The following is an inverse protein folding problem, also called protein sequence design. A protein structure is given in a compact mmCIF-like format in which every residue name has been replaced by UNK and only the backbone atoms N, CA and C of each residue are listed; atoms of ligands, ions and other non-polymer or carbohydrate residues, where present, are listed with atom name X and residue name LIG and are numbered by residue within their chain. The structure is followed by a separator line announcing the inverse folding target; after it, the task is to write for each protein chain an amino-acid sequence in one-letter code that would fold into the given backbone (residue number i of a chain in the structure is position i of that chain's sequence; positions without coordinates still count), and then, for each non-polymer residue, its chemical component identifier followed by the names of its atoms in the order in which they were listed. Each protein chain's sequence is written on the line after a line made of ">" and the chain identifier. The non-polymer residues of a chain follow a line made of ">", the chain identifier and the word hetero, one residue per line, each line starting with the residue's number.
data_IF_468276935657
#
_entry.id   IF_468276935657
#
_cell.length_a   1.000
_cell.length_b   1.000
_cell.length_c   1.000
_cell.angle_alpha   90.00
_cell.angle_beta   90.00
_cell.angle_gamma   90.00
#
_symmetry.space_group_name_H-M   'P 1'
#
loop_
_entity.id
_entity.type
_entity.pdbx_description
1 polymer ?
#
# COMPACT_ATOMS: atom_id res chain seq x y z
N UNK A 1 17.29 10.96 -16.71
CA UNK A 1 16.62 9.68 -16.92
C UNK A 1 15.38 10.16 -16.51
N UNK A 2 13.86 9.60 -17.24
CA UNK A 2 12.71 9.17 -16.86
C UNK A 2 12.09 9.22 -14.97
N UNK A 3 11.32 8.97 -14.88
CA UNK A 3 10.53 8.77 -13.30
C UNK A 3 10.39 6.99 -13.86
N UNK A 4 9.74 6.87 -14.79
CA UNK A 4 9.59 6.14 -15.30
C UNK A 4 10.22 4.48 -15.98
N UNK A 5 11.49 5.28 -16.45
CA UNK A 5 12.72 4.43 -16.43
C UNK A 5 13.36 4.22 -14.81
N UNK A 6 13.28 4.63 -14.00
CA UNK A 6 13.68 4.48 -12.31
C UNK A 6 13.09 3.55 -12.28
N UNK A 7 11.40 3.43 -12.19
CA UNK A 7 10.51 2.87 -12.25
C UNK A 7 10.59 1.40 -12.34
N UNK A 8 10.61 1.47 -13.18
CA UNK A 8 10.89 0.46 -14.39
C UNK A 8 11.84 -0.65 -13.87
N UNK A 9 13.27 -0.38 -13.43
CA UNK A 9 13.97 -1.38 -12.81
C UNK A 9 13.76 -1.91 -11.63
N UNK A 10 12.94 -1.03 -11.05
CA UNK A 10 12.20 -1.54 -9.32
C UNK A 10 11.01 -2.78 -9.71
N UNK A 11 10.59 -2.25 -10.77
CA UNK A 11 9.42 -3.84 -11.46
C UNK A 11 9.72 -5.23 -11.35
N UNK A 12 10.70 -4.99 -12.58
CA UNK A 12 11.67 -5.99 -12.87
C UNK A 12 12.20 -6.49 -11.39
N UNK A 13 12.67 -5.97 -10.58
CA UNK A 13 13.70 -6.67 -9.13
C UNK A 13 11.96 -7.10 -8.30
N UNK A 14 10.93 -6.34 -8.61
CA UNK A 14 9.66 -7.00 -8.09
C UNK A 14 8.73 -8.12 -8.55
N UNK A 15 9.24 -8.19 -9.72
CA UNK A 15 8.79 -9.12 -10.56
C UNK A 15 9.35 -10.69 -10.28
N UNK A 16 10.77 -10.66 -9.78
CA UNK A 16 11.63 -11.48 -9.77
C UNK A 16 11.66 -12.06 -7.77
N UNK A 17 10.71 -11.38 -7.68
CA UNK A 17 10.50 -11.77 -5.86
C UNK A 17 9.04 -11.91 -5.77
N UNK A 18 8.32 -11.93 -7.07
CA UNK A 18 7.05 -12.79 -6.76
C UNK A 18 6.74 -13.82 -7.18
N UNK A 19 7.73 -14.33 -8.19
CA UNK A 19 8.43 -15.99 -8.64
C UNK A 19 8.45 -16.80 -7.10
N UNK A 20 8.09 -18.22 -7.84
CA UNK A 20 7.36 -18.91 -6.27
C UNK A 20 6.39 -18.82 -5.14
N UNK A 21 5.86 -17.66 -5.30
CA UNK A 21 4.36 -17.42 -4.71
C UNK A 21 2.93 -17.84 -4.89
N UNK A 22 2.74 -18.39 -4.71
CA UNK A 22 1.03 -18.86 -4.77
C UNK A 22 -0.04 -17.92 -4.64
N UNK A 23 0.49 -17.03 -3.66
CA UNK A 23 -0.74 -15.72 -3.73
C UNK A 23 0.02 -14.98 -2.84
N UNK A 24 0.04 -13.13 -3.44
CA UNK A 24 0.02 -12.68 -3.22
C UNK A 24 -0.96 -11.19 -2.82
N UNK A 25 -0.84 -10.31 -2.34
CA UNK A 25 -1.42 -9.09 -1.62
C UNK A 25 -0.94 -8.12 -2.76
N UNK A 26 -1.79 -6.97 -3.31
CA UNK A 26 -1.21 -5.58 -3.68
C UNK A 26 -2.16 -4.79 -2.92
N UNK A 27 -1.10 -3.97 -2.09
CA UNK A 27 -2.21 -3.10 -1.03
C UNK A 27 -1.99 -1.53 -1.49
N UNK A 28 -3.37 -1.09 -2.08
CA UNK A 28 -3.39 0.51 -3.07
C UNK A 28 -4.13 0.99 -1.71
N UNK A 29 -2.91 2.36 -2.29
CA UNK A 29 -3.31 3.19 -1.12
C UNK A 29 -3.45 4.52 -1.71
N UNK A 30 -3.50 5.91 -1.03
CA UNK A 30 -3.05 7.22 -1.74
C UNK A 30 -2.21 7.69 -0.11
N UNK A 31 -1.44 8.89 -0.63
CA UNK A 31 -0.81 9.64 0.62
C UNK A 31 -0.66 10.94 0.03
N UNK A 32 -1.23 12.15 0.95
CA UNK A 32 -0.64 13.39 0.58
C UNK A 32 0.79 13.78 1.05
N UNK A 33 1.46 14.37 0.29
CA UNK A 33 3.11 14.50 0.25
C UNK A 33 2.75 16.42 0.86
N UNK A 34 2.67 16.91 1.52
CA UNK A 34 2.72 18.29 1.99
C UNK A 34 4.16 18.88 1.66
N UNK A 35 4.33 19.75 0.92
CA UNK A 35 4.96 20.83 -0.10
C UNK A 35 4.21 22.36 0.67
N UNK A 36 4.12 22.64 1.33
CA UNK A 36 3.40 23.91 1.80
C UNK A 36 4.40 25.28 1.88
N UNK A 37 5.42 24.60 2.48
CA UNK A 37 6.67 25.49 3.17
C UNK A 37 7.10 25.62 1.66
N UNK A 38 7.50 24.82 0.30
CA UNK A 38 8.09 24.83 -0.51
C UNK A 38 7.66 26.26 -1.81
N UNK A 39 7.89 27.23 -1.14
CA UNK A 39 7.10 28.58 -1.50
C UNK A 39 7.62 28.51 -3.30
N UNK A 40 8.80 28.47 -3.76
CA UNK A 40 9.83 28.66 -4.88
C UNK A 40 9.50 27.68 -6.02
N UNK A 41 8.74 25.71 -5.54
CA UNK A 41 8.13 25.27 -6.32
C UNK A 41 7.12 25.26 -6.85
N UNK A 42 7.82 24.99 -8.64
CA UNK A 42 6.75 25.05 -9.84
C UNK A 42 6.04 23.98 -9.78
N UNK A 43 4.98 24.23 -10.15
CA UNK A 43 3.68 23.00 -10.68
C UNK A 43 3.37 22.07 -9.23
N UNK A 44 3.27 22.40 -8.30
CA UNK A 44 2.52 22.05 -7.04
C UNK A 44 1.15 22.01 -6.96
N UNK A 45 0.07 21.45 -7.20
CA UNK A 45 -1.16 21.55 -7.07
C UNK A 45 -1.80 21.28 -5.22
N UNK A 46 -2.47 22.31 -5.05
CA UNK A 46 -3.47 21.60 -3.37
C UNK A 46 -3.81 20.32 -3.10
N UNK A 47 -3.68 19.87 -1.89
CA UNK A 47 -3.66 18.56 -1.39
C UNK A 47 -5.36 19.27 -0.32
N UNK A 48 -5.15 20.15 0.40
CA UNK A 48 -6.08 20.56 0.78
C UNK A 48 -7.44 20.04 0.62
N UNK A 49 -8.88 19.16 1.08
CA UNK A 49 -10.21 19.27 0.92
C UNK A 49 -10.71 20.50 1.35
N UNK A 50 -9.99 21.10 2.58
CA UNK A 50 -10.62 22.27 3.30
C UNK A 50 -10.75 23.45 2.45
N UNK A 51 -11.36 24.14 2.58
CA UNK A 51 -11.80 25.38 1.93
C UNK A 51 -11.04 26.35 2.25
N UNK A 52 -10.69 26.31 3.51
CA UNK A 52 -10.00 27.23 4.50
C UNK A 52 -7.94 27.03 4.44
N UNK A 53 -8.16 25.92 3.90
CA UNK A 53 -5.95 26.23 4.47
C UNK A 53 -5.75 25.24 2.90
N UNK A 54 -5.17 26.14 2.13
CA UNK A 54 -4.54 25.73 0.59
C UNK A 54 -3.30 25.35 0.76
N UNK A 55 -2.94 23.56 1.25
CA UNK A 55 -1.84 23.62 1.52
C UNK A 55 -1.62 23.04 0.41
N UNK A 56 -0.44 23.13 -0.18
CA UNK A 56 0.62 22.52 -1.32
C UNK A 56 1.03 21.34 -1.53
N UNK A 57 1.33 20.36 -2.07
CA UNK A 57 1.60 19.51 -2.36
C UNK A 57 1.28 18.43 -3.64
N UNK A 58 1.61 17.36 -3.30
CA UNK A 58 1.66 16.35 -4.59
C UNK A 58 0.97 15.27 -3.84
N UNK A 59 0.44 14.25 -4.78
CA UNK A 59 -0.80 13.68 -4.73
C UNK A 59 0.17 12.11 -4.78
N UNK A 60 0.47 10.89 -3.99
CA UNK A 60 1.15 9.55 -4.39
C UNK A 60 0.13 8.92 -3.90
N UNK A 61 -0.11 7.73 -5.16
CA UNK A 61 -0.73 6.79 -4.90
C UNK A 61 0.10 5.56 -5.35
N UNK A 62 0.17 4.40 -4.78
CA UNK A 62 0.92 3.34 -4.06
C UNK A 62 0.27 2.06 -4.62
N UNK A 63 0.87 1.12 -4.98
CA UNK A 63 0.54 -0.35 -4.61
C UNK A 63 1.80 -1.18 -4.25
N UNK A 64 1.82 -1.28 -3.14
CA UNK A 64 2.59 -2.56 -2.38
C UNK A 64 2.38 -3.95 -2.62
N UNK A 65 3.00 -4.31 -3.25
CA UNK A 65 3.09 -5.94 -3.29
C UNK A 65 3.43 -6.80 -1.47
N UNK A 66 3.17 -7.60 -1.09
CA UNK A 66 3.36 -8.48 0.05
C UNK A 66 2.88 -9.91 -0.41
N UNK A 67 3.88 -10.94 1.14
CA UNK A 67 3.44 -12.07 1.32
C UNK A 67 1.95 -12.47 2.19
N UNK A 68 1.51 -13.29 2.32
CA UNK A 68 0.37 -13.59 3.39
C UNK A 68 0.72 -13.33 5.42
N UNK A 69 2.15 -13.70 5.02
CA UNK A 69 2.91 -13.09 6.17
C UNK A 69 3.35 -11.73 6.38
N UNK A 70 2.95 -11.11 5.71
CA UNK A 70 3.00 -9.58 5.20
C UNK A 70 4.61 -8.94 5.00
N UNK A 71 5.16 -9.93 4.32
CA UNK A 71 6.81 -9.54 3.73
C UNK A 71 6.68 -8.88 2.36
N UNK A 72 6.72 -7.33 2.47
CA UNK A 72 7.05 -6.71 1.34
C UNK A 72 7.95 -7.14 0.45
N UNK A 73 7.57 -7.59 -1.23
CA UNK A 73 8.00 -7.97 -2.12
C UNK A 73 8.46 -6.43 -3.14
N UNK A 74 7.77 -5.43 -3.06
CA UNK A 74 7.94 -4.52 -4.20
C UNK A 74 6.80 -3.65 -4.47
N UNK A 75 7.02 -2.69 -5.03
CA UNK A 75 6.19 -1.49 -5.32
C UNK A 75 5.35 -1.85 -7.01
N UNK A 76 4.52 -2.51 -7.14
CA UNK A 76 3.86 -3.00 -8.65
C UNK A 76 3.61 -1.58 -9.06
N UNK A 77 3.01 -0.38 -8.51
CA UNK A 77 2.45 0.72 -9.32
C UNK A 77 2.98 2.10 -7.92
N UNK A 78 3.59 2.88 -9.28
CA UNK A 78 3.17 4.77 -8.48
C UNK A 78 3.64 5.58 -9.19
N UNK A 79 2.30 6.39 -8.89
CA UNK A 79 1.81 7.49 -9.46
C UNK A 79 1.91 8.61 -8.71
N UNK A 80 2.54 9.47 -9.18
CA UNK A 80 3.08 10.69 -8.68
C UNK A 80 2.32 12.25 -8.94
N UNK A 81 1.68 13.27 -9.00
CA UNK A 81 1.10 14.07 -9.70
C UNK A 81 0.44 15.17 -8.81
N UNK A 82 0.14 16.48 -9.34
CA UNK A 82 -0.24 17.41 -8.62
C UNK A 82 -2.21 16.84 -9.03
N UNK A 83 -2.56 18.02 -7.80
CA UNK A 83 -4.45 17.65 -8.33
C UNK A 83 -4.78 18.90 -9.09
N UNK A 84 -5.18 18.70 -9.93
CA UNK A 84 -5.77 20.29 -10.39
C UNK A 84 -6.46 21.29 -9.65
N UNK A 85 -5.93 22.27 -9.53
CA UNK A 85 -6.93 23.16 -8.88
C UNK A 85 -8.05 23.45 -9.92
N UNK A 86 -9.54 23.80 -9.26
CA UNK A 86 -10.13 24.14 -9.97
C UNK A 86 -11.03 25.16 -9.08
N UNK A 87 -11.80 26.53 -9.55
CA UNK A 87 -12.25 27.27 -8.35
C UNK A 87 -13.69 27.19 -9.36
N UNK A 88 -14.46 25.79 -8.29
CA UNK A 88 -16.03 25.53 -8.93
C UNK A 88 -16.46 25.49 -7.59
N UNK A 89 -18.40 26.57 -7.77
CA UNK A 89 -18.51 26.12 -7.03
C UNK A 89 -19.23 24.30 -6.36
N UNK A 90 -19.59 23.70 -5.11
CA UNK A 90 -20.23 22.63 -4.78
C UNK A 90 -21.18 21.91 -6.47
N UNK A 91 -22.03 22.95 -6.46
CA UNK A 91 -23.02 22.41 -7.75
C UNK A 91 -22.46 22.54 -9.20
N UNK A 92 -21.41 23.24 -9.83
CA UNK A 92 -20.51 23.05 -10.99
C UNK A 92 -19.86 21.74 -10.93
N UNK A 93 -19.57 21.60 -9.35
CA UNK A 93 -18.34 20.21 -9.06
C UNK A 93 -18.95 19.36 -9.51
N UNK A 94 -20.38 19.30 -8.49
CA UNK A 94 -21.33 17.90 -9.05
C UNK A 94 -21.69 17.46 -10.53
N UNK A 95 -21.98 18.79 -11.13
CA UNK A 95 -22.35 18.68 -12.65
C UNK A 95 -21.37 17.98 -13.23
N UNK A 96 -19.99 18.63 -13.26
CA UNK A 96 -18.89 18.17 -13.79
C UNK A 96 -18.88 16.57 -13.68
N UNK A 97 -18.33 16.32 -12.34
CA UNK A 97 -18.61 14.96 -11.77
C UNK A 97 -19.25 13.90 -12.44
N UNK A 98 -20.73 14.40 -12.56
CA UNK A 98 -21.61 13.92 -13.22
C UNK A 98 -21.34 13.03 -14.65
N UNK A 99 -20.56 14.49 -14.64
CA UNK A 99 -20.70 14.47 -16.89
C UNK A 99 -19.48 14.07 -17.35
N UNK A 100 -18.53 13.89 -16.06
CA UNK A 100 -16.48 12.63 -16.29
C UNK A 100 -17.02 11.65 -16.57
N UNK A 101 -15.85 11.43 -17.45
CA UNK A 101 -15.78 10.06 -18.03
C UNK A 101 -15.33 9.15 -17.01
N UNK A 102 -14.99 8.46 -16.61
CA UNK A 102 -14.10 7.69 -15.76
C UNK A 102 -12.24 7.94 -16.17
N UNK A 103 -12.09 8.54 -17.09
CA UNK A 103 -10.64 8.08 -17.43
C UNK A 103 -10.37 10.24 -16.86
N UNK A 104 -11.62 10.86 -16.65
CA UNK A 104 -11.06 11.88 -16.12
C UNK A 104 -11.30 12.42 -14.61
N UNK A 105 -12.01 11.06 -13.70
CA UNK A 105 -11.65 11.00 -12.33
C UNK A 105 -10.72 10.83 -11.45
N UNK A 106 -10.26 11.64 -10.62
CA UNK A 106 -8.79 11.17 -9.70
C UNK A 106 -9.35 9.20 -9.51
N UNK A 107 -10.95 8.92 -9.46
CA UNK A 107 -10.59 7.29 -9.25
C UNK A 107 -10.19 6.09 -10.74
N UNK A 108 -9.56 7.03 -11.40
CA UNK A 108 -9.00 6.12 -12.48
C UNK A 108 -7.61 4.99 -11.99
N UNK A 109 -6.84 6.15 -11.42
CA UNK A 109 -5.41 5.51 -10.51
C UNK A 109 -5.46 3.74 -10.05
N UNK A 110 -7.08 3.83 -9.47
CA UNK A 110 -7.16 2.92 -8.68
C UNK A 110 -6.96 1.86 -9.93
N UNK A 111 -7.87 1.72 -10.77
CA UNK A 111 -8.05 1.08 -12.19
C UNK A 111 -6.85 1.03 -13.05
N UNK A 112 -5.70 1.78 -13.15
CA UNK A 112 -5.11 1.96 -13.67
C UNK A 112 -3.52 0.86 -13.40
N UNK A 113 -3.59 1.53 -11.88
CA UNK A 113 -3.15 0.50 -10.92
C UNK A 113 -2.89 -0.84 -10.77
N UNK A 114 -4.49 -1.38 -10.88
CA UNK A 114 -4.86 -2.78 -11.26
C UNK A 114 -4.19 -3.19 -12.52
N UNK A 115 -4.65 -2.70 -13.26
CA UNK A 115 -3.98 -2.95 -14.58
C UNK A 115 -2.19 -3.56 -14.96
N UNK A 116 -1.70 -2.30 -14.07
CA UNK A 116 -0.10 -2.43 -13.80
C UNK A 116 0.58 -3.61 -12.92
N UNK A 117 -0.51 -3.16 -12.63
CA UNK A 117 0.05 -4.81 -11.25
C UNK A 117 -0.52 -6.43 -11.57
N UNK A 118 -1.59 -6.36 -12.11
CA UNK A 118 -1.84 -7.70 -12.54
C UNK A 118 -1.19 -7.94 -14.26
N UNK A 119 0.04 -7.02 -14.61
CA UNK A 119 0.87 -7.58 -15.90
C UNK A 119 2.08 -7.69 -15.13
N UNK A 120 1.94 -7.34 -13.59
CA UNK A 120 3.46 -7.98 -13.28
C UNK A 120 3.31 -9.39 -12.67
N UNK A 121 2.06 -10.15 -12.31
CA UNK A 121 1.95 -11.05 -11.28
C UNK A 121 2.37 -12.38 -12.76
N UNK A 122 2.84 -13.31 -12.37
CA UNK A 122 3.29 -14.64 -12.96
C UNK A 122 1.79 -15.26 -12.79
N UNK A 123 2.02 -15.98 -13.81
CA UNK A 123 0.12 -17.02 -14.25
C UNK A 123 -0.28 -17.61 -13.30
N UNK A 124 1.11 -18.39 -12.43
CA UNK A 124 0.01 -18.82 -10.93
C UNK A 124 0.60 -18.45 -10.45
N UNK A 125 0.12 -17.05 -9.83
CA UNK A 125 0.18 -16.74 -8.88
C UNK A 125 -1.18 -16.06 -8.95
N UNK A 126 -2.43 -16.08 -7.37
CA UNK A 126 -3.20 -15.78 -7.00
C UNK A 126 -3.18 -13.79 -6.65
N UNK A 127 -3.59 -12.84 -7.17
CA UNK A 127 -3.56 -11.51 -6.77
C UNK A 127 -5.04 -11.03 -6.04
N UNK A 128 -4.83 -10.89 -4.73
CA UNK A 128 -5.54 -10.09 -4.23
C UNK A 128 -5.38 -8.83 -3.90
N UNK A 129 -6.35 -7.81 -4.50
CA UNK A 129 -6.17 -6.58 -4.30
C UNK A 129 -6.79 -5.80 -3.18
N UNK A 130 -5.91 -5.44 -1.77
CA UNK A 130 -6.69 -4.84 -0.47
C UNK A 130 -6.80 -3.22 -1.04
N UNK A 131 -7.86 -2.51 -0.38
CA UNK A 131 -8.31 -1.19 -0.43
C UNK A 131 -9.30 -0.44 0.69
N UNK A 132 -8.88 0.68 0.74
CA UNK A 132 -9.72 1.41 1.57
C UNK A 132 -10.96 1.86 1.31
N UNK A 133 -11.66 2.35 2.26
CA UNK A 133 -13.16 3.35 1.25
C UNK A 133 -13.10 3.91 0.05
N UNK A 134 -11.98 4.28 0.20
CA UNK A 134 -11.73 5.33 -1.41
C UNK A 134 -11.25 4.38 -2.69
N UNK A 135 -10.96 3.29 -2.23
CA UNK A 135 -11.35 1.87 -3.38
C UNK A 135 -12.63 0.96 -3.60
N UNK A 136 -13.60 1.45 -2.91
CA UNK A 136 -15.02 1.14 -3.51
C UNK A 136 -15.85 1.56 -4.38
N UNK A 137 -15.37 1.26 -5.91
CA UNK A 137 -15.53 1.89 -6.73
C UNK A 137 -16.37 0.30 -7.66
N UNK A 138 -17.36 0.56 -8.17
CA UNK A 138 -18.19 -0.65 -9.10
C UNK A 138 -16.71 -1.01 -10.67
N UNK A 139 -16.37 -0.11 -10.97
CA UNK A 139 -15.56 0.08 -11.98
C UNK A 139 -14.41 -1.06 -11.40
N UNK A 140 -13.74 -1.16 -10.57
CA UNK A 140 -12.69 -1.70 -9.78
C UNK A 140 -13.14 -3.23 -9.83
N UNK A 141 -13.75 -3.61 -9.06
CA UNK A 141 -14.40 -4.80 -8.88
C UNK A 141 -14.78 -5.32 -10.17
N UNK A 142 -15.28 -4.45 -11.27
CA UNK A 142 -16.04 -5.01 -12.63
C UNK A 142 -14.65 -5.48 -13.31
N UNK A 143 -13.80 -4.75 -13.21
CA UNK A 143 -12.31 -5.10 -14.08
C UNK A 143 -11.38 -5.91 -13.28
N UNK A 144 -11.15 -6.25 -11.76
CA UNK A 144 -10.99 -7.42 -11.01
C UNK A 144 -11.66 -8.60 -11.58
N UNK A 145 -12.71 -8.50 -11.66
CA UNK A 145 -13.30 -9.97 -12.28
C UNK A 145 -13.21 -10.18 -13.33
N UNK A 146 -12.70 -9.23 -14.81
CA UNK A 146 -12.54 -9.75 -15.81
C UNK A 146 -11.05 -10.13 -16.33
N UNK A 147 -9.97 -9.53 -15.40
CA UNK A 147 -8.90 -9.94 -15.10
C UNK A 147 -8.89 -11.35 -14.26
N UNK A 148 -10.01 -11.50 -13.62
CA UNK A 148 -9.84 -13.05 -12.79
C UNK A 148 -9.01 -12.73 -11.77
N UNK A 149 -8.84 -11.27 -11.29
CA UNK A 149 -8.44 -11.29 -9.83
C UNK A 149 -8.69 -11.20 -8.82
N UNK A 150 -8.42 -10.96 -7.68
CA UNK A 150 -9.56 -10.87 -6.22
C UNK A 150 -9.32 -9.81 -5.58
N UNK A 151 -10.06 -9.21 -5.16
CA UNK A 151 -9.89 -8.01 -4.07
C UNK A 151 -10.47 -8.37 -3.17
N UNK A 152 -10.54 -7.05 -1.53
CA UNK A 152 -11.06 -7.14 -0.85
C UNK A 152 -10.68 -5.73 -0.23
N UNK A 153 -12.13 -4.73 -0.54
CA UNK A 153 -12.10 -3.24 -0.61
C UNK A 153 -13.01 -3.01 0.85
N UNK A 154 -12.81 -2.07 1.82
CA UNK A 154 -13.78 -1.66 2.78
C UNK A 154 -14.88 -0.77 2.00
N UNK A 155 -16.25 -1.08 2.45
CA UNK A 155 -17.13 -0.49 1.66
C UNK A 155 -17.40 0.95 2.42
N UNK A 156 -17.25 1.82 1.60
CA UNK A 156 -17.82 3.38 2.23
C UNK A 156 -18.87 4.06 2.38
N UNK A 157 -20.52 2.96 1.43
CA UNK A 157 -21.47 3.66 1.21
C UNK A 157 -22.26 2.61 1.19
N UNK A 158 -23.61 2.42 1.99
CA UNK A 158 -24.33 1.38 2.15
C UNK A 158 -25.07 1.37 0.71
N UNK A 159 -24.11 0.05 -0.28
CA UNK A 159 -24.82 -0.28 -1.60
C UNK A 159 -26.36 -1.09 -1.80
N UNK A 160 -26.82 -0.94 -2.96
CA UNK A 160 -27.37 -1.62 -3.33
C UNK A 160 -27.49 -2.56 -3.37
N UNK A 161 -28.08 -3.89 -2.98
CA UNK A 161 -27.76 -5.24 -2.63
C UNK A 161 -28.43 -6.38 -3.31
N UNK A 162 -28.76 -7.10 -4.17
CA UNK A 162 -29.38 -8.29 -4.44
C UNK A 162 -29.24 -9.17 -3.80
N UNK A 163 -29.56 -10.18 -3.12
CA UNK A 163 -29.27 -11.91 -2.64
C UNK A 163 -29.07 -12.41 -3.45
N UNK A 164 -29.26 -13.81 -3.54
CA UNK A 164 -29.33 -15.06 -4.06
C UNK A 164 -30.40 -15.35 -4.37
N UNK A 165 -31.17 -15.29 -3.59
CA UNK A 165 -32.66 -14.93 -4.06
C UNK A 165 -33.78 -14.13 -5.05
N UNK A 166 -32.50 -13.10 -5.05
CA UNK A 166 -33.16 -12.15 -5.99
C UNK A 166 -33.54 -10.79 -5.55
N UNK A 167 -34.02 -10.87 -4.42
CA UNK A 167 -34.43 -9.59 -3.67
C UNK A 167 -34.08 -8.54 -3.53
N UNK A 168 -34.34 -7.54 -3.85
CA UNK A 168 -33.69 -6.33 -3.87
C UNK A 168 -33.46 -5.80 -2.31
N UNK A 169 -32.49 -5.10 -1.57
CA UNK A 169 -32.31 -4.80 -0.48
C UNK A 169 -30.30 -3.84 -0.54
N UNK A 170 -29.98 -3.32 0.25
CA UNK A 170 -29.28 -3.22 0.86
C UNK A 170 -27.60 -3.81 1.67
N UNK A 171 -26.71 -3.60 1.10
CA UNK A 171 -25.54 -4.39 2.09
C UNK A 171 -25.58 -4.65 3.44
N UNK A 172 -25.79 -3.40 4.44
CA UNK A 172 -26.10 -3.44 5.64
C UNK A 172 -27.08 -4.13 5.78
N UNK A 173 -28.01 -3.86 5.58
CA UNK A 173 -29.88 -4.48 6.00
C UNK A 173 -29.91 -6.13 5.99
N UNK A 174 -28.47 -6.31 4.39
CA UNK A 174 -28.79 -7.67 3.92
C UNK A 174 -28.10 -8.65 5.48
N UNK A 175 -26.99 -7.70 5.41
CA UNK A 175 -25.88 -8.25 6.81
C UNK A 175 -26.84 -8.11 7.94
N UNK A 176 -27.19 -6.87 8.67
CA UNK A 176 -28.33 -7.27 9.98
C UNK A 176 -28.55 -7.87 10.26
N UNK A 177 -29.62 -8.98 9.05
CA UNK A 177 -30.69 -10.32 8.82
C UNK A 177 -29.50 -11.69 8.94
N UNK A 178 -28.11 -11.51 8.76
CA UNK A 178 -27.71 -12.80 8.84
C UNK A 178 -27.13 -13.39 10.25
N UNK A 179 -26.81 -14.54 10.48
CA UNK A 179 -26.53 -14.91 11.71
C UNK A 179 -24.36 -14.49 11.88
N UNK A 180 -24.40 -14.24 13.14
CA UNK A 180 -23.70 -14.46 13.51
C UNK A 180 -22.48 -15.56 12.92
N UNK A 181 -21.56 -15.50 12.16
CA UNK A 181 -20.43 -16.95 12.21
C UNK A 181 -19.61 -17.16 13.05
N UNK A 182 -19.26 -16.06 13.39
CA UNK A 182 -18.04 -15.98 14.41
C UNK A 182 -17.45 -14.96 15.07
N UNK A 183 -17.09 -15.06 16.31
CA UNK A 183 -16.17 -14.22 17.14
C UNK A 183 -14.94 -14.27 17.20
N UNK A 184 -14.17 -13.48 16.69
CA UNK A 184 -12.74 -13.40 16.81
C UNK A 184 -12.01 -12.04 17.53
N UNK A 185 -10.72 -12.48 18.49
CA UNK A 185 -9.85 -11.72 18.78
C UNK A 185 -9.17 -10.68 17.55
N UNK A 186 -8.95 -9.26 17.36
CA UNK A 186 -8.24 -8.72 16.58
C UNK A 186 -7.58 -7.78 17.83
N UNK A 187 -6.03 -7.64 17.88
CA UNK A 187 -5.11 -7.18 18.48
C UNK A 187 -4.94 -5.71 17.73
N UNK A 188 -5.28 -4.88 18.12
CA UNK A 188 -5.40 -3.46 17.97
C UNK A 188 -4.23 -2.60 18.40
N UNK A 189 -3.08 -2.45 17.55
CA UNK A 189 -1.73 -1.78 18.03
C UNK A 189 -1.73 -0.64 18.80
N UNK A 190 -1.44 -0.31 19.66
CA UNK A 190 -1.21 1.96 19.83
C UNK A 190 -1.12 2.45 18.67
N UNK A 191 -1.82 3.41 18.35
CA UNK A 191 -2.04 4.77 18.07
C UNK A 191 -1.68 6.18 18.60
N UNK A 192 -1.70 7.05 17.94
CA UNK A 192 -1.84 8.72 18.34
C UNK A 192 -3.23 8.49 19.01
N UNK A 193 -4.00 8.00 18.74
CA UNK A 193 -5.52 8.18 19.12
C UNK A 193 -6.08 6.80 19.95
N UNK A 194 -5.06 5.65 19.92
CA UNK A 194 -5.82 4.24 20.83
C UNK A 194 -4.45 3.79 21.70
N UNK A 195 -4.90 3.59 23.04
CA UNK A 195 -3.72 2.20 23.38
C UNK A 195 -4.00 0.79 22.96
N UNK A 196 -2.93 -0.09 23.05
CA UNK A 196 -3.10 -1.48 22.32
C UNK A 196 -4.24 -1.90 22.77
N UNK A 197 -4.43 -2.70 22.50
CA UNK A 197 -6.02 -3.16 23.20
C UNK A 197 -6.32 -4.24 22.18
N UNK A 198 -6.85 -5.62 22.82
CA UNK A 198 -7.54 -6.76 22.27
C UNK A 198 -9.07 -6.06 21.94
N UNK A 199 -9.76 -6.50 20.72
CA UNK A 199 -11.05 -6.04 20.39
C UNK A 199 -11.97 -7.61 20.17
N UNK A 200 -13.34 -7.77 20.29
CA UNK A 200 -14.12 -8.81 19.99
C UNK A 200 -14.31 -8.48 19.21
N UNK A 201 -14.76 -9.07 18.21
CA UNK A 201 -15.27 -8.53 16.68
C UNK A 201 -16.17 -9.92 16.34
N UNK A 202 -17.60 -9.59 15.92
CA UNK A 202 -18.44 -10.58 15.44
C UNK A 202 -18.25 -10.32 13.80
N UNK A 203 -18.27 -11.38 13.19
CA UNK A 203 -18.07 -11.86 11.90
C UNK A 203 -19.38 -12.44 11.36
N UNK A 204 -20.33 -11.25 10.32
CA UNK A 204 -21.19 -12.21 9.42
C UNK A 204 -20.99 -11.82 7.71
N UNK A 205 -21.45 -12.68 7.39
CA UNK A 205 -20.95 -12.87 5.60
C UNK A 205 -22.78 -13.09 4.75
N UNK A 206 -22.37 -12.60 3.91
CA UNK A 206 -23.67 -13.01 2.97
C UNK A 206 -23.30 -12.86 1.32
N UNK A 207 -23.26 -13.89 0.54
CA UNK A 207 -23.15 -13.28 -0.95
C UNK A 207 -24.20 -12.81 -1.69
N UNK A 208 -24.14 -11.89 -2.88
CA UNK A 208 -25.01 -11.94 -3.55
C UNK A 208 -24.35 -10.69 -4.78
N UNK A 209 -25.31 -9.88 -5.27
CA UNK A 209 -25.07 -9.04 -6.23
C UNK A 209 -24.62 -7.38 -6.05
N UNK A 210 -23.77 -7.00 -6.58
CA UNK A 210 -23.56 -5.30 -6.67
C UNK A 210 -24.21 -4.67 -8.06
N UNK A 211 -25.31 -4.48 -7.98
CA UNK A 211 -25.72 -3.74 -9.56
C UNK A 211 -25.38 -2.59 -9.70
N UNK A 212 -24.97 -2.02 -11.09
CA UNK A 212 -24.29 -0.53 -10.84
C UNK A 212 -25.24 0.38 -10.87
N UNK A 213 -24.60 1.63 -10.76
CA UNK A 213 -25.30 2.47 -10.24
C UNK A 213 -25.94 3.27 -11.63
N UNK A 214 -27.15 3.66 -11.26
CA UNK A 214 -27.74 4.29 -12.36
C UNK A 214 -27.47 5.77 -12.98
N UNK A 215 -26.53 6.45 -11.65
CA UNK A 215 -25.73 7.62 -12.17
C UNK A 215 -24.44 7.44 -12.85
N UNK A 216 -23.98 5.91 -13.38
CA UNK A 216 -22.50 5.85 -13.92
C UNK A 216 -23.33 4.95 -15.84
N UNK A 217 -24.66 5.11 -15.86
CA UNK A 217 -25.34 4.62 -17.05
C UNK A 217 -25.73 5.52 -17.45
N UNK A 218 -26.40 7.24 -17.14
CA UNK A 218 -26.98 8.03 -17.90
C UNK A 218 -25.79 9.56 -17.68
N UNK A 219 -24.91 8.95 -17.70
CA UNK A 219 -23.67 10.61 -18.79
C UNK A 219 -24.24 10.94 -20.18
N UNK A 220 -24.23 12.46 -20.44
CA UNK A 220 -24.62 12.90 -21.37
C UNK A 220 -24.21 12.44 -23.08
N UNK A 221 -22.49 11.82 -22.20
CA UNK A 221 -21.87 11.39 -23.34
C UNK A 221 -21.78 10.02 -23.87
N UNK A 222 -22.66 8.96 -23.03
CA UNK A 222 -22.38 7.62 -22.93
C UNK A 222 -23.49 6.74 -24.05
N UNK A 223 -22.92 6.84 -25.19
CA UNK A 223 -23.85 6.38 -26.23
C UNK A 223 -24.17 4.70 -25.42
N UNK A 224 -23.05 3.89 -24.90
CA UNK A 224 -23.06 2.86 -24.78
C UNK A 224 -23.96 2.48 -23.24
N UNK A 225 -24.61 3.78 -22.55
CA UNK A 225 -25.39 3.46 -21.43
C UNK A 225 -26.38 2.55 -21.09
N UNK A 226 -26.87 2.12 -22.97
CA UNK A 226 -27.85 0.55 -22.74
C UNK A 226 -27.48 -0.58 -22.58
N UNK A 227 -26.35 -0.74 -22.72
CA UNK A 227 -25.16 -1.77 -22.47
C UNK A 227 -25.00 -2.46 -21.15
N UNK A 228 -24.86 -1.40 -19.98
CA UNK A 228 -24.45 -1.41 -18.93
C UNK A 228 -25.59 -1.73 -17.82
N UNK A 229 -26.64 -1.45 -18.01
CA UNK A 229 -27.94 -1.23 -17.37
C UNK A 229 -28.03 -2.36 -16.80
N UNK A 230 -28.01 -4.13 -17.05
CA UNK A 230 -27.96 -5.02 -16.23
C UNK A 230 -26.91 -5.65 -15.61
N UNK A 231 -25.49 -4.97 -15.77
CA UNK A 231 -24.03 -5.81 -15.24
C UNK A 231 -24.50 -5.47 -13.58
N UNK A 232 -23.84 -6.23 -12.81
CA UNK A 232 -23.50 -6.57 -11.72
C UNK A 232 -22.72 -7.26 -11.13
N UNK A 233 -22.08 -7.31 -10.50
CA UNK A 233 -20.62 -8.09 -9.80
C UNK A 233 -21.29 -8.86 -8.86
N UNK A 234 -20.54 -9.90 -8.82
CA UNK A 234 -20.53 -11.07 -7.76
C UNK A 234 -20.07 -10.60 -6.78
N UNK A 235 -20.02 -10.63 -5.17
CA UNK A 235 -19.14 -10.38 -4.09
C UNK A 235 -19.80 -11.09 -2.89
N UNK A 236 -19.19 -11.52 -2.11
CA UNK A 236 -19.55 -11.61 -0.81
C UNK A 236 -19.03 -10.44 0.19
N UNK A 237 -20.33 -9.94 1.28
CA UNK A 237 -20.05 -9.02 1.46
C UNK A 237 -20.04 -8.94 3.23
N UNK A 238 -18.93 -9.12 3.72
CA UNK A 238 -18.21 -9.29 5.59
C UNK A 238 -18.07 -8.17 6.37
N UNK A 239 -19.49 -8.56 7.47
CA UNK A 239 -19.69 -7.43 8.37
C UNK A 239 -19.03 -7.46 9.52
N UNK A 240 -17.71 -6.75 10.30
CA UNK A 240 -16.39 -7.05 11.15
C UNK A 240 -17.32 -6.26 12.27
N UNK A 241 -18.12 -6.17 13.54
CA UNK A 241 -18.55 -5.51 14.15
C UNK A 241 -17.80 -5.52 15.83
N UNK A 242 -17.30 -4.59 16.70
CA UNK A 242 -16.81 -5.13 17.99
C UNK A 242 -18.18 -5.21 18.75
N UNK A 243 -18.25 -6.08 19.72
CA UNK A 243 -19.01 -6.25 20.92
C UNK A 243 -18.35 -7.22 22.14
N UNK A 244 -19.16 -6.43 23.26
CA UNK A 244 -19.17 -4.75 23.53
C UNK A 244 -18.32 -3.58 22.87
N UNK A 245 -18.77 -2.65 22.83
CA UNK A 245 -17.42 -1.99 22.45
C UNK A 245 -16.71 -1.36 24.05
N UNK A 246 -15.70 -0.87 24.00
CA UNK A 246 -15.52 -0.14 25.37
C UNK A 246 -16.19 0.90 25.33
N UNK A 247 -16.10 1.43 26.62
CA UNK A 247 -16.89 3.00 26.63
C UNK A 247 -16.08 4.40 26.13
N UNK A 248 -16.84 5.12 25.52
CA UNK A 248 -16.02 6.30 25.47
C UNK A 248 -15.06 6.04 24.07
N UNK A 249 -14.74 4.86 23.40
CA UNK A 249 -13.75 4.22 22.51
C UNK A 249 -15.04 4.00 21.19
N UNK A 250 -14.98 4.25 20.39
CA UNK A 250 -15.02 4.25 18.99
C UNK A 250 -14.34 2.63 18.35
N UNK A 251 -16.00 1.88 18.21
CA UNK A 251 -15.94 0.52 17.83
C UNK A 251 -15.13 0.27 16.51
N UNK A 252 -14.62 -1.06 16.57
CA UNK A 252 -14.30 -1.41 15.17
C UNK A 252 -15.25 -1.90 14.70
N UNK A 253 -15.39 -1.07 13.37
CA UNK A 253 -16.74 -1.40 12.45
C UNK A 253 -16.37 -1.43 10.59
N UNK A 254 -16.25 -2.66 9.97
CA UNK A 254 -16.15 -2.76 8.81
C UNK A 254 -17.18 -3.43 8.07
N UNK A 255 -17.15 -3.23 7.08
CA UNK A 255 -18.07 -3.99 5.96
C UNK A 255 -16.95 -4.05 4.74
N UNK A 256 -16.61 -5.39 4.55
CA UNK A 256 -15.68 -5.33 3.72
C UNK A 256 -16.65 -6.28 2.10
N UNK A 257 -15.82 -6.18 1.37
CA UNK A 257 -16.85 -6.17 -0.04
C UNK A 257 -15.64 -7.25 -1.02
N UNK A 258 -15.42 -8.48 -1.10
CA UNK A 258 -15.06 -9.68 -1.82
C UNK A 258 -15.73 -10.33 -3.38
N UNK A 259 -15.09 -10.37 -3.87
CA UNK A 259 -15.13 -11.60 -5.48
C UNK A 259 -14.87 -12.90 -4.52
N UNK A 260 -14.38 -12.98 -3.37
CA UNK A 260 -14.07 -14.01 -3.19
C UNK A 260 -15.28 -15.00 -2.19
N UNK A 261 -14.86 -15.98 -2.27
CA UNK A 261 -16.24 -16.68 -1.51
C UNK A 261 -15.94 -16.36 0.21
N UNK A 262 -16.91 -16.78 0.92
CA UNK A 262 -16.89 -16.31 2.21
C UNK A 262 -18.33 -16.41 2.72
N UNK A 263 -18.50 -17.72 2.47
CA UNK A 263 -19.89 -18.58 2.74
C UNK A 263 -20.04 -19.15 4.71
N UNK A 264 -18.71 -20.00 5.24
CA UNK A 264 -18.88 -19.85 6.01
C UNK A 264 -17.70 -19.03 6.87
N UNK A 265 -17.61 -19.60 8.18
CA UNK A 265 -16.86 -18.95 9.28
C UNK A 265 -15.20 -18.96 9.35
N UNK A 266 -14.86 -19.79 8.59
CA UNK A 266 -13.25 -19.90 8.04
C UNK A 266 -13.49 -18.57 7.06
N UNK A 267 -13.88 -19.34 6.13
CA UNK A 267 -13.67 -18.77 4.78
C UNK A 267 -13.33 -16.69 5.26
N UNK A 268 -14.82 -16.46 6.23
CA UNK A 268 -14.77 -15.28 6.25
C UNK A 268 -13.85 -14.11 7.43
N UNK A 269 -12.94 -15.66 8.10
CA UNK A 269 -12.05 -15.44 8.99
C UNK A 269 -10.79 -14.78 8.23
N UNK A 270 -10.91 -15.71 7.38
CA UNK A 270 -9.40 -15.63 6.33
C UNK A 270 -9.43 -14.32 5.62
N UNK A 271 -10.48 -13.67 5.22
CA UNK A 271 -10.86 -12.53 4.21
C UNK A 271 -10.54 -11.36 5.09
N UNK A 272 -10.94 -11.29 6.73
CA UNK A 272 -10.56 -10.41 7.32
C UNK A 272 -8.91 -10.31 7.91
N UNK A 273 -8.70 -11.55 7.77
CA UNK A 273 -7.02 -11.54 8.61
C UNK A 273 -6.63 -10.92 7.46
N UNK A 274 -6.46 -11.07 5.99
CA UNK A 274 -6.04 -10.89 5.18
C UNK A 274 -5.92 -9.23 4.46
N UNK A 275 -7.26 -8.65 4.89
CA UNK A 275 -7.60 -7.64 5.18
C UNK A 275 -6.74 -6.79 5.59
N UNK A 276 -5.96 -7.17 7.29
CA UNK A 276 -5.56 -6.26 8.08
C UNK A 276 -3.84 -6.15 7.58
N UNK A 277 -3.75 -6.52 6.55
CA UNK A 277 -2.26 -6.74 5.67
C UNK A 277 -1.92 -4.99 5.02
N UNK A 278 -3.64 -4.52 4.87
CA UNK A 278 -3.85 -3.67 4.12
C UNK A 278 -2.94 -1.98 5.11
N UNK A 279 -2.75 -2.72 6.37
CA UNK A 279 -2.19 -1.38 7.32
C UNK A 279 -0.56 -1.39 6.90
N UNK A 280 0.18 -2.04 6.30
CA UNK A 280 1.54 -2.01 5.78
C UNK A 280 1.56 -1.21 4.56
N UNK A 281 0.65 -0.75 3.85
CA UNK A 281 0.77 0.62 3.05
C UNK A 281 1.01 1.75 4.00
N UNK A 282 0.75 1.97 5.16
CA UNK A 282 0.46 2.94 5.56
C UNK A 282 1.63 3.17 6.29
N UNK A 283 2.78 1.70 6.86
CA UNK A 283 3.80 1.89 7.26
C UNK A 283 4.67 2.00 5.88
N UNK A 284 4.22 1.89 4.69
CA UNK A 284 5.46 2.28 3.72
C UNK A 284 5.45 3.78 3.72
N UNK A 285 4.21 4.69 3.64
CA UNK A 285 3.92 5.77 3.73
C UNK A 285 5.01 6.72 5.09
N UNK A 286 4.42 6.10 5.98
CA UNK A 286 5.05 6.30 7.35
C UNK A 286 6.98 6.52 7.36
N UNK A 287 6.82 5.80 6.74
CA UNK A 287 8.89 5.08 6.37
C UNK A 287 9.07 5.99 5.08
N UNK A 288 8.16 6.34 4.13
CA UNK A 288 8.49 7.39 3.15
C UNK A 288 8.77 8.54 3.94
N UNK A 289 7.54 9.12 4.37
CA UNK A 289 7.86 10.83 5.16
C UNK A 289 8.54 10.61 6.08
N UNK A 290 9.19 10.08 7.15
CA UNK A 290 9.77 10.61 8.16
C UNK A 290 10.77 9.23 8.29
N UNK A 291 10.81 8.34 7.93
CA UNK A 291 11.91 7.79 7.85
C UNK A 291 13.30 8.49 6.69
N UNK A 292 12.69 8.45 5.42
CA UNK A 292 13.54 8.61 4.13
C UNK A 292 13.13 10.44 4.06
N UNK A 293 12.45 11.20 4.81
CA UNK A 293 12.01 12.79 4.98
C UNK A 293 11.84 13.03 3.24
N UNK A 294 10.77 12.56 2.79
CA UNK A 294 10.66 12.77 1.62
C UNK A 294 9.81 14.22 1.27
N UNK A 295 9.05 15.25 2.35
CA UNK A 295 8.81 16.25 2.47
C UNK A 295 9.79 17.64 2.37
N UNK A 296 10.67 17.21 2.83
CA UNK A 296 11.91 18.15 3.38
C UNK A 296 13.00 18.44 2.07
N UNK A 297 12.83 17.52 0.55
CA UNK A 297 12.92 17.57 -0.65
C UNK A 297 13.29 18.84 -1.41
N UNK A 298 13.83 20.03 -1.02
CA UNK A 298 13.71 21.24 -1.36
C UNK A 298 14.33 21.28 -3.18
N UNK A 299 13.55 20.84 -4.43
CA UNK A 299 13.58 20.96 -5.59
C UNK A 299 12.75 21.82 -6.34
N UNK A 300 13.18 22.61 -6.86
CA UNK A 300 12.29 24.05 -7.82
C UNK A 300 11.35 23.53 -9.19
N UNK A 301 10.60 22.23 -9.35
CA UNK A 301 9.63 21.94 -9.88
C UNK A 301 9.08 20.35 -9.64
N UNK A 302 7.96 20.46 -9.53
CA UNK A 302 7.31 18.90 -9.12
C UNK A 302 7.19 18.01 -10.08
N UNK A 303 8.11 18.39 -11.15
CA UNK A 303 8.83 17.19 -11.87
C UNK A 303 9.95 16.77 -11.38
N UNK A 304 10.73 17.55 -10.75
CA UNK A 304 11.92 17.21 -10.34
C UNK A 304 11.97 16.51 -8.59
N UNK A 305 10.90 16.79 -7.93
CA UNK A 305 10.30 16.02 -6.88
C UNK A 305 9.77 14.93 -7.06
N UNK A 306 8.85 14.76 -8.14
CA UNK A 306 8.45 13.67 -8.44
C UNK A 306 9.24 12.37 -8.73
N UNK A 307 10.43 12.49 -9.30
CA UNK A 307 11.78 11.89 -10.03
C UNK A 307 12.12 11.37 -8.23
N UNK A 308 12.32 12.42 -6.80
CA UNK A 308 13.19 11.88 -6.29
C UNK A 308 11.72 11.14 -4.82
N UNK A 309 11.17 11.35 -5.30
CA UNK A 309 9.70 10.69 -4.63
C UNK A 309 9.73 9.48 -4.83
N UNK A 310 10.23 9.07 -6.30
CA UNK A 310 9.93 7.79 -7.14
C UNK A 310 11.30 7.22 -6.69
N UNK A 311 12.31 7.35 -6.57
CA UNK A 311 13.77 7.44 -5.65
C UNK A 311 13.30 6.81 -4.09
N UNK A 312 13.01 8.00 -3.41
CA UNK A 312 12.73 7.73 -1.81
C UNK A 312 11.98 6.23 -1.68
N UNK A 313 10.69 6.20 -2.42
CA UNK A 313 9.96 5.21 -2.51
C UNK A 313 10.22 3.93 -2.48
N UNK A 314 11.45 3.99 -3.70
CA UNK A 314 11.87 2.53 -3.83
C UNK A 314 13.00 1.91 -2.44
N UNK A 315 13.76 3.27 -1.94
CA UNK A 315 14.45 3.25 -0.78
C UNK A 315 13.53 2.87 0.74
N UNK A 316 12.36 3.72 0.82
CA UNK A 316 11.62 3.43 1.97
C UNK A 316 10.91 1.79 1.68
N UNK A 317 11.03 1.40 0.47
CA UNK A 317 10.64 -0.25 0.21
C UNK A 317 11.43 -1.14 1.09
N UNK A 318 13.06 -0.97 0.24
CA UNK A 318 13.64 -1.30 0.52
C UNK A 318 14.30 -1.08 2.38
N UNK A 319 14.24 -0.35 3.08
CA UNK A 319 14.30 -0.70 4.84
C UNK A 319 13.28 -1.22 4.74
N UNK A 320 11.88 -1.34 4.55
CA UNK A 320 10.87 -1.88 5.06
C UNK A 320 11.19 -3.71 4.60
N UNK A 321 11.44 -4.37 3.55
CA UNK A 321 12.17 -5.27 3.49
C UNK A 321 13.42 -5.58 4.01
N UNK A 322 14.12 -5.18 4.47
CA UNK A 322 14.89 -5.60 5.49
C UNK A 322 14.66 -5.84 6.82
N UNK A 323 13.92 -4.67 7.45
CA UNK A 323 13.58 -4.84 9.03
C UNK A 323 12.72 -5.84 8.92
N UNK A 324 11.63 -6.43 7.27
CA UNK A 324 10.82 -7.53 7.67
C UNK A 324 11.29 -8.52 7.63
N UNK A 325 12.88 -8.89 7.11
CA UNK A 325 13.29 -10.09 6.20
C UNK A 325 14.27 -10.55 8.21
N UNK A 326 14.75 -9.41 8.31
CA UNK A 326 15.69 -9.75 9.88
C UNK A 326 14.19 -10.07 10.67
N UNK A 327 13.05 -10.04 10.50
CA UNK A 327 12.04 -10.18 11.88
C UNK A 327 11.29 -11.60 11.23
N UNK A 328 11.28 -11.99 10.39
CA UNK A 328 10.92 -13.40 9.64
C UNK A 328 12.06 -14.29 9.08
N UNK A 329 13.16 -14.02 8.44
CA UNK A 329 13.99 -15.15 8.31
C UNK A 329 14.95 -14.35 8.30
N UNK A 330 15.50 -14.61 9.87
CA UNK A 330 16.75 -13.56 11.00
C UNK A 330 17.67 -14.44 10.68
N UNK A 331 17.83 -15.69 10.11
CA UNK A 331 19.16 -16.68 10.30
C UNK A 331 19.34 -16.99 8.49
N UNK A 332 18.59 -16.21 7.17
CA UNK A 332 19.12 -16.13 6.56
C UNK A 332 20.17 -15.02 5.66
N UNK A 333 20.96 -15.38 4.41
CA UNK A 333 21.79 -14.89 4.52
C UNK A 333 21.78 -13.24 4.18
N UNK A 334 22.09 -12.48 4.27
CA UNK A 334 22.64 -10.94 4.21
C UNK A 334 22.60 -10.58 2.62
N UNK A 335 22.74 -11.42 1.78
CA UNK A 335 23.09 -11.37 0.05
C UNK A 335 21.57 -11.49 -0.15
N UNK A 336 20.56 -11.65 0.32
CA UNK A 336 19.10 -11.43 0.19
C UNK A 336 18.62 -10.20 0.55
N UNK A 337 19.26 -9.31 0.94
CA UNK A 337 18.81 -7.39 1.40
C UNK A 337 20.46 -7.05 1.04
N UNK A 338 21.07 -7.34 1.32
CA UNK A 338 22.09 -6.51 0.68
C UNK A 338 23.17 -6.86 -0.46
N UNK A 339 23.62 -6.12 -1.55
CA UNK A 339 24.56 -6.77 -2.56
C UNK A 339 25.47 -6.94 -1.73
N UNK A 340 26.68 -7.96 -2.86
CA UNK A 340 27.71 -8.48 -2.13
C UNK A 340 29.21 -7.12 -1.63
N UNK A 341 29.31 -6.21 -2.86
CA UNK A 341 29.67 -4.89 -1.71
C UNK A 341 29.60 -4.41 -0.82
N UNK A 342 28.13 -3.92 -0.94
CA UNK A 342 27.67 -4.02 0.71
C UNK A 342 28.00 -4.51 1.94
N UNK A 343 27.54 -5.54 2.24
CA UNK A 343 27.93 -6.37 3.24
C UNK A 343 29.17 -6.64 3.50
N UNK A 344 29.93 -6.57 2.39
CA UNK A 344 31.54 -6.93 2.34
C UNK A 344 31.92 -5.53 3.04
N UNK A 345 31.52 -4.31 2.39
CA UNK A 345 32.04 -2.89 3.02
C UNK A 345 31.39 -2.61 4.34
N UNK A 346 30.17 -3.48 4.58
CA UNK A 346 29.92 -3.19 6.00
C UNK A 346 30.02 -3.60 7.04
N UNK A 347 30.67 -5.12 7.00
CA UNK A 347 31.44 -6.09 7.43
C UNK A 347 32.83 -5.59 8.08
N UNK A 348 33.45 -4.94 6.91
CA UNK A 348 34.81 -4.39 7.21
C UNK A 348 34.96 -2.96 8.00
N UNK A 349 33.83 -2.44 7.97
CA UNK A 349 33.65 -1.18 8.46
C UNK A 349 33.47 -1.37 10.12
N UNK A 350 32.29 -2.18 10.38
CA UNK A 350 31.90 -2.70 11.48
C UNK A 350 32.94 -3.57 12.23
N UNK A 351 33.43 -4.68 11.81
CA UNK A 351 35.10 -5.72 12.57
C UNK A 351 36.24 -4.62 12.16
N UNK A 352 36.41 -3.46 12.04
CA UNK A 352 37.44 -3.21 11.64
C UNK A 352 38.94 -3.76 11.08
N UNK A 353 38.20 -4.34 9.96
CA UNK A 353 39.28 -5.39 9.51
C UNK A 353 39.54 -5.38 7.99
N UNK A 354 39.90 -5.94 7.14
CA UNK A 354 40.20 -6.35 6.03
C UNK A 354 39.86 -8.03 5.16
N UNK A 355 39.95 -8.61 6.15
CA UNK A 355 39.69 -9.46 6.34
C UNK A 355 38.23 -10.45 5.98
N UNK A 356 37.57 -11.06 4.83
CA UNK A 356 36.19 -11.20 5.07
C UNK A 356 35.99 -12.44 5.48
N UNK A 357 34.83 -12.95 5.97
CA UNK A 357 34.13 -14.07 6.54
C UNK A 357 34.60 -14.99 5.25
N UNK A 358 34.37 -16.57 5.78
CA UNK A 358 34.41 -17.16 4.85
C UNK A 358 32.67 -17.39 4.17
N UNK A 359 31.65 -16.92 5.08
CA UNK A 359 30.28 -17.09 4.65
C UNK A 359 29.82 -15.76 5.19
N UNK A 360 29.10 -15.29 4.23
CA UNK A 360 28.24 -13.92 4.42
C UNK A 360 27.70 -14.29 5.90
N UNK A 361 27.07 -12.98 6.72
CA UNK A 361 26.48 -12.93 7.95
C UNK A 361 25.04 -12.91 7.63
N UNK A 362 24.33 -13.33 8.52
CA UNK A 362 23.04 -13.20 8.68
C UNK A 362 22.31 -12.04 8.60
N UNK A 363 20.97 -12.05 7.62
CA UNK A 363 20.21 -10.85 7.92
C UNK A 363 20.03 -9.73 8.89
N UNK A 364 19.75 -10.78 10.11
CA UNK A 364 19.95 -9.99 11.31
C UNK A 364 20.71 -9.73 11.66
N UNK A 365 22.27 -9.99 11.58
CA UNK A 365 23.47 -9.52 12.44
C UNK A 365 23.90 -8.04 11.35
N UNK A 366 23.82 -8.19 9.97
CA UNK A 366 24.02 -7.51 8.39
C UNK A 366 22.69 -6.07 8.97
N UNK A 367 21.52 -6.67 9.58
CA UNK A 367 20.78 -5.41 10.06
C UNK A 367 20.82 -4.54 11.17
N UNK A 368 21.10 -5.51 12.12
CA UNK A 368 21.67 -4.80 13.22
C UNK A 368 23.06 -3.67 13.58
N UNK A 369 24.17 -4.67 12.20
CA UNK A 369 25.11 -3.45 12.15
C UNK A 369 25.03 -2.39 11.21
N UNK A 370 23.83 -2.56 10.71
CA UNK A 370 23.80 -1.36 9.59
C UNK A 370 22.50 -0.35 10.63
N UNK A 371 22.17 -0.72 11.06
CA UNK A 371 21.27 0.29 12.69
C UNK A 371 22.48 0.71 13.04
N UNK A 372 23.65 0.51 13.50
CA UNK A 372 24.84 0.73 14.78
C UNK A 372 25.55 2.17 13.77
N UNK A 373 25.61 1.97 12.44
CA UNK A 373 25.99 2.73 11.61
C UNK A 373 25.24 4.09 11.67
N UNK A 374 24.01 3.61 11.66
CA UNK A 374 23.03 5.09 11.99
C UNK A 374 22.49 5.11 13.34
N UNK A 375 23.51 4.96 14.51
CA UNK A 375 23.03 5.48 15.75
C UNK A 375 22.47 4.86 16.79
N UNK A 376 22.01 3.34 16.07
CA UNK A 376 21.03 2.30 17.10
C UNK A 376 22.06 1.93 17.92
N UNK A 377 21.88 1.46 18.99
CA UNK A 377 22.85 1.05 20.20
C UNK A 377 22.80 -0.02 20.62
N UNK A 378 21.69 -1.04 20.20
CA UNK A 378 22.01 -2.51 20.34
C UNK A 378 21.74 -3.07 21.82
N UNK A 379 20.93 -2.15 22.87
CA UNK A 379 20.79 -2.83 24.05
C UNK A 379 19.88 -3.96 24.26
N UNK A 380 20.24 -4.31 25.25
CA UNK A 380 19.15 -5.96 25.74
C UNK A 380 17.86 -5.48 25.65
N UNK A 381 17.30 -4.74 25.43
CA UNK A 381 15.37 -4.62 25.20
C UNK A 381 15.34 -3.36 24.24
N UNK A 382 16.34 -3.63 23.19
CA UNK A 382 16.02 -2.52 21.84
C UNK A 382 15.14 -3.19 20.46
N UNK A 383 15.07 -4.50 20.92
CA UNK A 383 14.60 -5.08 19.32
C UNK A 383 15.43 -4.85 18.21
N UNK A 384 14.49 -4.82 17.02
CA UNK A 384 15.49 -4.31 15.70
C UNK A 384 15.54 -3.15 15.59
N UNK A 385 16.46 -2.58 14.77
CA UNK A 385 16.65 -1.39 14.43
C UNK A 385 15.47 -0.43 13.60
N UNK A 386 15.41 0.56 14.53
CA UNK A 386 14.37 1.21 14.33
C UNK A 386 14.70 2.47 12.39
N UNK A 387 13.42 2.45 11.57
CA UNK A 387 13.68 3.01 9.98
C UNK A 387 14.91 4.44 10.47
N UNK A 388 14.71 5.03 11.10
CA UNK A 388 15.96 6.13 11.22
C UNK A 388 17.07 5.75 11.48
N UNK A 389 17.45 4.60 11.74
CA UNK A 389 18.65 4.69 12.55
C UNK A 389 19.39 3.66 11.00
N UNK A 390 18.11 2.88 10.23
CA UNK A 390 18.34 1.98 9.24
C UNK A 390 18.75 3.14 7.88
N UNK A 391 18.17 4.07 7.77
CA UNK A 391 18.20 4.96 6.81
C UNK A 391 19.53 5.42 7.12
N UNK A 392 19.85 6.11 8.62
CA UNK A 392 21.44 6.64 8.17
C UNK A 392 22.40 6.27 8.27
N UNK A 393 22.05 4.62 8.31
CA UNK A 393 23.19 3.53 8.32
C UNK A 393 23.51 3.18 6.82
N UNK A 394 22.49 3.06 6.28
CA UNK A 394 22.37 3.12 5.05
C UNK A 394 22.63 4.32 4.21
N UNK A 395 22.84 5.49 4.09
CA UNK A 395 23.32 6.31 3.89
C UNK A 395 25.14 6.26 4.23
N UNK A 396 25.26 6.19 5.15
CA UNK A 396 26.99 5.83 5.71
C UNK A 396 26.96 4.94 5.00
N UNK A 397 26.84 3.82 4.84
CA UNK A 397 27.08 2.58 3.86
C UNK A 397 27.54 2.96 2.45
N UNK A 398 25.92 3.55 1.96
CA UNK A 398 26.52 3.77 0.75
C UNK A 398 27.83 4.59 0.21
N UNK A 399 27.68 5.83 0.64
CA UNK A 399 29.00 6.85 0.79
C UNK A 399 30.74 5.72 1.10
N UNK A 400 30.56 4.95 1.99
CA UNK A 400 31.91 3.92 1.97
C UNK A 400 31.74 3.10 1.33
N UNK A 401 30.52 2.29 0.35
CA UNK A 401 30.98 2.16 -0.96
C UNK A 401 31.28 2.61 -2.14
N UNK A 402 31.05 3.64 -2.26
CA UNK A 402 31.82 4.70 -2.87
C UNK A 402 33.38 4.41 -2.84
N UNK A 403 33.44 5.21 -1.48
CA UNK A 403 35.15 5.23 -1.64
C UNK A 403 35.89 3.65 -1.59
N UNK A 404 35.44 2.63 -1.69
CA UNK A 404 35.77 1.31 -1.61
C UNK A 404 36.00 0.98 -3.35
N UNK A 405 34.42 1.76 -4.13
CA UNK A 405 35.07 0.90 -5.49
C UNK A 405 36.22 1.69 -6.18
N UNK A 406 36.34 3.12 -5.57
CA UNK A 406 36.87 4.32 -5.84
C UNK A 406 38.86 3.98 -5.81
N UNK A 407 39.09 3.18 -4.35
CA UNK A 407 40.38 2.71 -4.24
C UNK A 407 40.55 1.36 -5.27
N UNK A 408 39.54 0.46 -4.90
CA UNK A 408 39.72 -0.78 -5.91
C UNK A 408 40.07 -0.55 -7.08
N UNK A 409 39.59 0.67 -8.29
CA UNK A 409 39.46 0.65 -9.44
C UNK A 409 40.87 1.40 -9.32
N UNK A 410 41.51 2.03 -8.36
CA UNK A 410 42.93 3.11 -8.37
C UNK A 410 44.12 1.62 -8.51
N UNK A 411 43.53 0.33 -7.99
CA UNK A 411 44.98 -0.61 -7.98
C UNK A 411 44.80 -1.75 -9.15
N UNK A 412 43.78 -1.29 -10.33
CA UNK A 412 43.77 -1.82 -11.45
C UNK A 412 44.60 -0.77 -12.74
N UNK A 413 45.62 -0.40 -12.37
CA UNK A 413 46.23 0.59 -13.49
C UNK A 413 47.56 0.48 -13.49
#
# INVERSE_FOLDING_TARGET
>A
VSESAIFRTHCVQTQKRLEGHSLVFSLQDRSELDFDTHKKTEGLGSISKAYHKHKMGLMLHASLMVTQEGLPLGLSSLKCGSRVSREETPQEKQRRLYQSTMKEKESIKWIETLYETAALIPKDTCLITLGDREADIFELFRVASSLKTFFIIRNRKDRKFIDEKGKKTTVQTALSKTPILKTIALTLPKNQQRVARTAYVDIRSISGWLPIRNNLVYGPTNKDASRHIHEKVHVSAISVKEQPPPEGVAPVEWVLLTNLTATDAFEAEEKVNGYRLRWKIEEFFNTLKSGCCVEQCRLNTATKLTKMITLKSIIAFKLMYMTKMAALCPEATCTDVLSKIEWQTLYCRIQTTSRLPEHPPTVLQAITWLGQLGGFLNRRAEGLPGIMSLWRGYEILQENVRLFIILNNKNCG
#
